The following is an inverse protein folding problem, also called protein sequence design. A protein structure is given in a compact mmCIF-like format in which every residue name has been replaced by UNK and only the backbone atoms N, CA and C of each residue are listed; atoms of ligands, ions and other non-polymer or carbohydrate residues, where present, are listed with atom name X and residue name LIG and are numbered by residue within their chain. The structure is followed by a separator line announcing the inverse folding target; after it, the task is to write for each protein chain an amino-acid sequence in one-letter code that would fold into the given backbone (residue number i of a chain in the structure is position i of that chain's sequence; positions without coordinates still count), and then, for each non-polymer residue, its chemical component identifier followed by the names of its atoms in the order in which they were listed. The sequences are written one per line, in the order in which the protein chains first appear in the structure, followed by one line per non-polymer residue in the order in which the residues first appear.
data_IF_660012707986
#
_entry.id   IF_660012707986
#
_cell.length_a   1.000
_cell.length_b   1.000
_cell.length_c   1.000
_cell.angle_alpha   90.00
_cell.angle_beta   90.00
_cell.angle_gamma   90.00
#
_symmetry.space_group_name_H-M   'P 1'
#
loop_
_entity.id
_entity.type
_entity.pdbx_description
1 polymer ?
#
# COMPACT_ATOMS: atom_id res chain seq x y z
N UNK A 1 24.41 -7.21 -27.31
CA UNK A 1 23.55 -5.38 -27.58
C UNK A 1 24.50 -5.10 -28.80
N UNK A 2 23.58 -4.62 -29.82
CA UNK A 2 24.26 -4.06 -31.52
C UNK A 2 25.60 -3.17 -30.81
N UNK A 3 26.59 -3.27 -31.92
CA UNK A 3 27.57 -2.33 -31.80
C UNK A 3 26.86 -0.91 -32.42
N UNK A 4 27.38 0.28 -31.93
CA UNK A 4 26.75 1.51 -32.18
C UNK A 4 27.76 1.89 -33.63
N UNK A 5 29.02 0.98 -34.02
CA UNK A 5 29.62 1.81 -35.06
C UNK A 5 29.27 0.75 -36.01
N UNK A 6 29.30 -0.60 -36.10
CA UNK A 6 29.27 -1.55 -37.04
C UNK A 6 28.19 -2.17 -37.12
N UNK A 7 26.84 -2.50 -36.22
CA UNK A 7 25.96 -2.76 -35.86
C UNK A 7 25.60 -4.36 -35.39
N UNK A 8 26.78 -4.78 -35.22
CA UNK A 8 27.15 -6.36 -35.17
C UNK A 8 26.52 -6.85 -33.85
N UNK A 9 26.11 -7.95 -33.31
CA UNK A 9 25.21 -8.11 -32.57
C UNK A 9 26.35 -8.92 -31.10
N UNK A 10 27.37 -8.81 -31.46
CA UNK A 10 28.47 -9.78 -30.41
C UNK A 10 29.67 -8.81 -29.40
N UNK A 11 29.47 -8.92 -28.64
CA UNK A 11 30.00 -7.86 -27.52
C UNK A 11 31.15 -8.51 -26.56
N UNK A 12 31.68 -8.25 -25.85
CA UNK A 12 32.16 -8.54 -24.85
C UNK A 12 32.39 -7.43 -23.39
N UNK A 13 31.61 -8.10 -22.66
CA UNK A 13 31.91 -7.08 -20.95
C UNK A 13 33.11 -6.87 -21.09
N UNK A 14 33.85 -6.05 -20.60
CA UNK A 14 35.16 -5.34 -20.05
C UNK A 14 35.26 -4.90 -18.40
N UNK A 15 33.85 -4.26 -17.77
CA UNK A 15 34.06 -3.66 -17.03
C UNK A 15 32.30 -3.27 -16.57
N UNK A 16 31.44 -3.66 -15.37
CA UNK A 16 30.52 -3.57 -14.80
C UNK A 16 30.49 -2.74 -13.33
N UNK A 17 29.50 -1.47 -13.32
CA UNK A 17 29.76 -0.55 -12.02
C UNK A 17 28.26 -0.50 -12.19
N UNK A 18 27.84 -0.78 -10.52
CA UNK A 18 26.72 -0.49 -9.97
C UNK A 18 26.68 1.47 -9.63
N UNK A 19 25.76 2.24 -10.37
CA UNK A 19 25.58 3.04 -10.09
C UNK A 19 24.90 3.75 -8.29
N UNK A 20 24.88 4.65 -8.08
CA UNK A 20 23.98 5.17 -6.58
C UNK A 20 21.88 5.19 -7.08
N UNK A 21 22.09 5.00 -8.10
CA UNK A 21 20.35 5.14 -8.50
C UNK A 21 20.39 3.76 -8.83
N UNK A 22 21.03 3.05 -8.30
CA UNK A 22 20.90 1.80 -8.90
C UNK A 22 20.69 1.05 -10.44
N UNK A 23 20.90 1.88 -11.17
CA UNK A 23 21.74 1.80 -12.90
C UNK A 23 22.60 0.76 -12.69
N UNK A 24 22.78 -0.10 -14.00
CA UNK A 24 24.07 -0.86 -14.07
C UNK A 24 24.71 0.15 -15.56
N UNK A 25 26.40 0.09 -15.65
CA UNK A 25 27.16 0.70 -16.15
C UNK A 25 27.50 0.02 -16.62
N UNK A 26 27.84 -1.03 -17.91
CA UNK A 26 28.50 -1.54 -18.33
C UNK A 26 29.71 -1.12 -19.37
N UNK A 27 31.12 -1.29 -19.84
CA UNK A 27 31.96 -1.22 -20.51
C UNK A 27 31.90 -1.99 -21.56
N UNK A 28 31.75 -2.17 -23.04
CA UNK A 28 31.66 -3.55 -23.87
C UNK A 28 32.40 -2.98 -24.87
N UNK A 29 33.06 -4.20 -25.67
CA UNK A 29 33.69 -3.57 -26.99
C UNK A 29 33.68 -4.80 -27.88
N UNK A 30 32.81 -4.22 -29.08
CA UNK A 30 32.36 -5.24 -30.22
C UNK A 30 33.54 -6.12 -30.57
N UNK A 31 33.16 -7.33 -30.93
CA UNK A 31 34.14 -8.29 -31.19
C UNK A 31 34.22 -8.34 -32.85
N UNK A 32 33.55 -7.67 -33.49
CA UNK A 32 34.27 -7.44 -35.10
C UNK A 32 34.80 -6.22 -35.28
N UNK A 33 34.56 -4.84 -35.13
CA UNK A 33 35.40 -3.66 -34.94
C UNK A 33 36.19 -3.20 -34.11
N UNK A 34 36.13 -4.29 -33.08
CA UNK A 34 37.02 -3.49 -31.56
C UNK A 34 36.44 -2.32 -31.23
N UNK A 35 35.75 -1.28 -31.29
CA UNK A 35 35.12 -0.17 -31.17
C UNK A 35 34.83 -1.09 -29.36
N UNK A 36 35.03 0.40 -28.83
CA UNK A 36 34.21 0.22 -27.21
C UNK A 36 33.00 1.21 -26.89
N UNK A 37 32.06 0.93 -26.37
CA UNK A 37 30.76 1.50 -25.96
C UNK A 37 30.48 1.30 -24.66
N UNK A 38 29.60 1.90 -23.86
CA UNK A 38 29.19 1.63 -22.85
C UNK A 38 27.54 2.00 -23.10
N UNK A 39 26.94 0.80 -21.89
CA UNK A 39 25.36 0.47 -22.13
C UNK A 39 25.30 0.73 -20.63
N UNK A 40 23.95 1.72 -20.42
CA UNK A 40 23.14 1.74 -19.17
C UNK A 40 22.19 1.11 -19.41
N UNK A 41 22.10 0.38 -17.82
CA UNK A 41 20.78 -0.24 -17.74
C UNK A 41 19.79 0.22 -16.51
N UNK A 42 18.58 0.56 -16.82
CA UNK A 42 18.19 1.30 -15.78
C UNK A 42 17.24 0.50 -15.41
N UNK A 43 16.33 0.55 -13.84
CA UNK A 43 15.02 0.15 -14.15
C UNK A 43 13.79 0.28 -14.47
N UNK A 44 12.85 0.16 -15.49
CA UNK A 44 11.92 0.95 -15.69
C UNK A 44 10.77 0.51 -14.77
N UNK A 45 10.48 1.60 -13.63
CA UNK A 45 9.51 0.83 -12.65
C UNK A 45 8.50 1.63 -13.48
N UNK A 46 7.25 1.31 -13.68
CA UNK A 46 5.61 2.08 -14.16
C UNK A 46 5.17 1.67 -12.98
N UNK A 47 4.48 3.32 -12.71
CA UNK A 47 3.38 2.89 -11.34
C UNK A 47 2.09 2.43 -11.91
N UNK A 48 0.69 2.25 -10.75
CA UNK A 48 -0.34 1.92 -11.33
C UNK A 48 -1.11 2.96 -11.69
N UNK A 49 -2.11 2.94 -12.54
CA UNK A 49 -3.43 3.79 -12.25
C UNK A 49 -4.08 3.61 -10.89
N UNK A 50 -4.68 5.45 -10.77
CA UNK A 50 -5.21 5.40 -9.48
C UNK A 50 -6.67 5.64 -9.80
N UNK A 51 -7.87 4.54 -9.11
CA UNK A 51 -8.75 4.50 -9.09
C UNK A 51 -9.37 5.27 -7.88
N UNK A 52 -9.93 6.47 -8.62
CA UNK A 52 -10.86 7.67 -8.02
C UNK A 52 -12.44 7.02 -7.33
N UNK A 53 -12.51 7.64 -6.55
CA UNK A 53 -13.76 7.41 -5.68
C UNK A 53 -15.37 7.89 -6.84
N UNK A 54 -15.18 8.05 -7.74
CA UNK A 54 -16.07 8.47 -8.65
C UNK A 54 -15.85 7.34 -10.05
N UNK A 55 -14.77 6.44 -9.80
CA UNK A 55 -14.53 5.28 -10.57
C UNK A 55 -13.42 5.77 -11.67
N UNK A 56 -13.11 7.44 -12.13
CA UNK A 56 -12.12 7.73 -12.87
C UNK A 56 -10.58 7.29 -12.44
N UNK A 57 -10.18 6.97 -13.64
CA UNK A 57 -8.44 6.50 -13.74
C UNK A 57 -7.51 7.90 -13.71
N UNK A 58 -6.69 8.00 -13.13
CA UNK A 58 -5.58 8.94 -12.90
C UNK A 58 -4.46 8.39 -12.93
N UNK A 59 -3.17 8.89 -13.61
CA UNK A 59 -1.54 8.28 -12.92
C UNK A 59 -1.33 8.59 -11.69
N UNK A 60 -0.96 7.55 -11.32
CA UNK A 60 0.02 7.68 -9.42
C UNK A 60 0.93 8.62 -9.75
N UNK A 61 0.55 9.98 -8.79
CA UNK A 61 1.66 10.97 -8.46
C UNK A 61 1.88 11.56 -7.14
N UNK A 62 3.12 11.37 -6.84
CA UNK A 62 3.65 11.59 -5.73
C UNK A 62 3.63 12.60 -5.02
N UNK A 63 3.39 14.00 -6.03
CA UNK A 63 3.14 15.29 -5.71
C UNK A 63 2.15 15.69 -5.05
N UNK A 64 0.49 14.88 -5.31
CA UNK A 64 -0.64 14.33 -5.23
C UNK A 64 -0.50 14.34 -3.44
N UNK A 65 0.15 12.98 -3.41
CA UNK A 65 0.23 12.64 -2.10
C UNK A 65 1.19 14.11 -1.09
N UNK A 66 2.25 14.47 -1.47
CA UNK A 66 2.87 15.02 -1.19
C UNK A 66 2.26 16.33 -0.94
N UNK A 67 1.47 17.06 -1.16
CA UNK A 67 0.52 17.95 -0.99
C UNK A 67 -0.73 18.10 0.00
N UNK A 68 -0.77 16.50 0.04
CA UNK A 68 -1.59 15.89 0.70
C UNK A 68 -1.42 16.09 2.68
N UNK A 69 -0.55 15.65 2.42
CA UNK A 69 0.69 15.16 3.84
C UNK A 69 1.01 16.84 4.37
N UNK A 70 1.49 17.64 3.20
CA UNK A 70 1.95 18.82 3.93
C UNK A 70 0.83 19.50 4.25
N UNK A 71 -0.59 19.29 3.84
CA UNK A 71 -1.44 20.11 4.21
C UNK A 71 -1.77 19.50 5.81
N UNK A 72 -1.81 18.47 5.83
CA UNK A 72 -2.18 18.01 7.02
C UNK A 72 -1.01 18.43 8.27
N UNK A 73 -0.06 18.23 7.73
CA UNK A 73 1.11 18.26 9.09
C UNK A 73 1.30 20.45 9.22
N UNK A 74 0.74 20.78 8.68
CA UNK A 74 0.73 22.07 8.56
C UNK A 74 0.66 22.73 10.27
N UNK A 75 1.90 23.75 10.38
CA UNK A 75 1.82 23.70 12.23
C UNK A 75 2.06 22.80 13.27
N UNK A 76 2.38 22.02 12.53
CA UNK A 76 3.01 20.63 13.41
C UNK A 76 4.21 20.67 13.47
N UNK A 77 5.13 19.94 14.39
CA UNK A 77 6.66 19.83 14.03
C UNK A 77 7.05 18.70 13.60
N UNK A 78 6.71 18.78 12.36
CA UNK A 78 7.33 17.60 11.38
C UNK A 78 7.49 18.03 10.04
N UNK A 79 9.14 17.52 10.16
CA UNK A 79 9.66 18.11 9.00
C UNK A 79 9.75 17.99 7.57
N UNK A 80 9.62 18.61 6.58
CA UNK A 80 9.68 18.34 4.96
C UNK A 80 10.46 16.67 4.76
N UNK A 81 11.78 16.92 5.31
CA UNK A 81 12.60 15.92 5.31
C UNK A 81 11.22 13.77 5.12
N UNK A 82 10.37 14.23 6.54
CA UNK A 82 9.98 13.57 6.65
C UNK A 82 8.74 13.11 5.95
N UNK A 83 7.69 14.19 5.68
CA UNK A 83 7.30 14.63 4.42
C UNK A 83 7.53 13.65 3.72
N UNK A 84 8.60 14.26 3.05
CA UNK A 84 9.14 13.48 1.45
C UNK A 84 9.42 11.66 1.75
N UNK A 85 9.93 11.28 3.11
CA UNK A 85 10.42 10.23 3.02
C UNK A 85 9.20 9.16 3.25
N UNK A 86 7.93 9.61 3.69
CA UNK A 86 6.61 9.41 4.07
C UNK A 86 6.74 8.82 2.13
N UNK A 87 6.80 9.56 1.58
CA UNK A 87 6.00 9.99 -0.11
C UNK A 87 6.65 8.85 -0.41
N UNK A 88 7.93 8.13 -0.41
CA UNK A 88 8.77 7.34 -1.06
C UNK A 88 8.58 6.35 -0.46
N UNK A 89 7.91 6.09 0.88
CA UNK A 89 7.83 4.60 1.65
C UNK A 89 6.30 4.29 0.56
N UNK A 90 5.49 5.03 0.21
CA UNK A 90 4.07 5.18 -0.01
C UNK A 90 4.81 4.30 -1.20
N UNK A 91 5.25 5.38 -2.14
CA UNK A 91 5.64 5.34 -3.77
C UNK A 91 5.93 3.71 -3.92
N UNK A 92 7.32 3.28 -3.21
CA UNK A 92 7.88 2.09 -3.11
C UNK A 92 6.52 0.54 -2.40
N UNK A 93 5.93 1.10 -1.57
CA UNK A 93 4.80 -0.35 -1.32
C UNK A 93 3.66 0.23 -2.99
N UNK A 94 3.48 1.22 -3.08
CA UNK A 94 2.72 0.84 -4.56
C UNK A 94 3.10 0.10 -5.47
N UNK A 95 4.35 0.31 -5.78
CA UNK A 95 5.20 -0.25 -6.88
C UNK A 95 5.49 -2.02 -6.53
N UNK A 96 5.48 -2.31 -4.84
CA UNK A 96 5.66 -3.76 -4.80
C UNK A 96 4.32 -4.55 -4.78
N UNK A 97 3.58 -4.39 -4.84
CA UNK A 97 2.52 -4.69 -5.02
C UNK A 97 2.24 -5.52 -6.39
N UNK A 98 2.44 -4.65 -7.26
CA UNK A 98 2.90 -5.24 -8.99
C UNK A 98 1.58 -5.31 -9.59
N UNK A 99 0.34 -4.22 -9.14
CA UNK A 99 -0.55 -3.88 -9.42
C UNK A 99 -0.37 -3.08 -10.87
N UNK A 100 -1.55 -3.46 -11.63
CA UNK A 100 -2.08 -2.39 -13.15
C UNK A 100 -3.09 -1.21 -12.32
N UNK A 101 -3.41 -1.19 -11.38
CA UNK A 101 -4.47 -0.34 -10.99
C UNK A 101 -4.64 -0.30 -9.58
N UNK A 102 -4.57 0.32 -8.66
CA UNK A 102 -5.20 0.49 -7.50
C UNK A 102 -6.11 1.82 -6.92
N UNK A 103 -6.64 1.25 -5.77
CA UNK A 103 -8.06 2.26 -5.34
C UNK A 103 -7.16 3.57 -4.82
N UNK A 104 -7.52 4.86 -4.96
CA UNK A 104 -7.08 5.54 -3.92
C UNK A 104 -7.77 5.98 -2.83
N UNK A 105 -8.58 5.16 -2.55
CA UNK A 105 -9.05 4.46 -0.79
C UNK A 105 -8.12 3.75 -0.41
N UNK A 106 -7.17 2.39 -1.19
CA UNK A 106 -5.89 2.19 -0.37
C UNK A 106 -4.99 2.81 0.16
N UNK A 107 -5.22 3.81 -1.03
CA UNK A 107 -3.52 4.54 -0.87
C UNK A 107 -3.62 5.87 0.18
N UNK A 108 -4.76 6.15 0.58
CA UNK A 108 -5.27 6.69 2.03
C UNK A 108 -5.21 5.98 2.85
N UNK A 109 -5.95 4.75 3.12
CA UNK A 109 -5.17 4.26 4.36
C UNK A 109 -4.08 4.26 4.66
N UNK A 110 -3.09 3.89 3.45
CA UNK A 110 -1.75 3.73 3.77
C UNK A 110 -1.28 5.17 4.18
N UNK A 111 -1.40 5.95 3.67
CA UNK A 111 -0.98 7.80 4.17
C UNK A 111 -1.46 7.68 5.75
N UNK A 112 -2.92 7.28 6.18
CA UNK A 112 -3.20 7.53 7.31
C UNK A 112 -2.22 6.50 8.53
N UNK A 113 -1.73 4.91 7.77
CA UNK A 113 -0.96 4.40 9.00
C UNK A 113 0.09 5.48 9.16
N UNK A 114 0.83 5.65 8.41
CA UNK A 114 2.18 6.29 8.32
C UNK A 114 2.50 7.88 8.80
N UNK A 115 1.02 8.73 8.65
CA UNK A 115 0.35 9.61 9.94
C UNK A 115 0.90 8.97 11.29
N UNK A 116 -0.24 8.27 11.44
CA UNK A 116 -0.52 7.93 12.49
C UNK A 116 1.07 7.72 13.58
N UNK A 117 2.08 7.12 13.32
CA UNK A 117 3.22 6.60 13.59
C UNK A 117 4.06 7.91 13.57
N UNK A 118 3.44 9.42 12.84
CA UNK A 118 4.15 10.47 12.70
C UNK A 118 3.81 11.43 13.87
N UNK A 119 2.31 12.04 14.16
CA UNK A 119 1.66 12.50 14.35
C UNK A 119 0.32 12.58 14.57
N UNK A 120 -0.16 12.33 15.78
CA UNK A 120 -1.70 11.96 15.75
C UNK A 120 -2.61 13.03 15.18
N UNK A 121 -2.28 14.42 15.47
CA UNK A 121 -2.63 15.67 15.23
C UNK A 121 -2.85 15.62 13.82
N UNK A 122 -2.00 15.51 12.69
CA UNK A 122 -1.85 15.41 11.35
C UNK A 122 -2.18 14.12 10.89
N UNK A 123 -2.30 13.04 11.55
CA UNK A 123 -3.79 11.94 11.07
C UNK A 123 -4.88 12.19 11.23
N UNK A 124 -5.14 12.79 12.53
CA UNK A 124 -6.71 13.49 12.70
C UNK A 124 -7.34 14.27 11.37
N UNK A 125 -6.15 14.90 11.09
CA UNK A 125 -6.64 15.93 10.39
C UNK A 125 -6.89 15.60 8.47
N UNK A 126 -5.58 14.66 8.29
CA UNK A 126 -5.65 14.03 7.24
C UNK A 126 -7.34 12.85 7.06
N UNK A 127 -7.55 12.33 7.98
CA UNK A 127 -8.74 11.29 8.43
C UNK A 127 -9.93 12.64 7.96
N UNK A 128 -9.65 13.69 8.49
CA UNK A 128 -11.13 14.17 7.88
C UNK A 128 -11.12 14.83 6.96
N UNK A 129 -10.83 15.16 6.02
CA UNK A 129 -10.71 15.28 4.54
C UNK A 129 -10.90 13.66 4.17
N UNK A 130 -10.27 12.89 3.89
CA UNK A 130 -10.48 11.86 3.37
C UNK A 130 -11.73 10.87 3.73
N UNK A 131 -12.55 11.07 4.91
CA UNK A 131 -13.95 10.62 5.35
C UNK A 131 -14.55 11.01 5.59
N UNK A 132 -15.62 12.11 5.16
CA UNK A 132 -16.98 12.92 5.63
C UNK A 132 -17.67 12.37 6.50
N UNK A 133 -17.67 12.57 7.85
CA UNK A 133 -17.69 12.47 9.19
C UNK A 133 -19.08 13.02 9.59
N UNK A 134 -20.22 12.48 9.76
CA UNK A 134 -21.23 13.12 10.34
C UNK A 134 -21.31 13.72 11.36
N UNK A 135 -20.57 12.86 12.16
CA UNK A 135 -20.62 13.71 14.07
C UNK A 135 -18.83 13.05 14.58
N UNK A 136 -18.78 14.04 15.39
CA UNK A 136 -17.64 13.25 16.27
C UNK A 136 -17.73 11.95 16.66
N UNK A 137 -18.81 10.97 17.26
CA UNK A 137 -18.62 9.67 17.37
C UNK A 137 -18.63 9.23 16.46
N UNK A 138 -18.94 8.77 15.08
CA UNK A 138 -18.69 8.88 13.82
C UNK A 138 -17.35 8.49 13.65
N UNK A 139 -16.45 9.30 14.08
CA UNK A 139 -14.66 9.74 13.99
C UNK A 139 -14.25 8.83 14.84
N UNK A 140 -14.62 8.83 15.91
CA UNK A 140 -13.99 8.10 17.26
C UNK A 140 -14.31 6.82 16.95
N UNK A 141 -15.36 5.63 16.55
CA UNK A 141 -15.84 4.58 16.60
C UNK A 141 -14.63 3.78 14.56
N UNK A 142 -14.75 4.74 13.89
CA UNK A 142 -13.79 4.22 12.91
C UNK A 142 -12.48 4.71 12.76
N UNK A 143 -11.75 5.04 13.99
CA UNK A 143 -10.56 5.10 14.40
C UNK A 143 -10.28 3.58 14.92
N UNK A 144 -10.88 3.31 15.49
CA UNK A 144 -11.39 1.76 16.54
C UNK A 144 -11.03 0.97 15.22
N UNK A 145 -12.33 0.88 14.20
CA UNK A 145 -12.04 -0.08 13.26
C UNK A 145 -10.77 -0.06 12.29
N UNK A 146 -10.05 1.33 12.43
CA UNK A 146 -9.08 1.06 11.53
C UNK A 146 -7.86 0.07 12.34
N UNK A 147 -7.80 0.22 13.47
CA UNK A 147 -6.68 -0.08 14.45
C UNK A 147 -7.18 -1.63 14.13
N UNK A 148 -7.95 -2.28 13.80
CA UNK A 148 -8.15 -3.41 13.72
C UNK A 148 -7.50 -4.09 12.25
N UNK A 149 -7.47 -3.26 11.03
CA UNK A 149 -6.87 -3.31 9.99
C UNK A 149 -5.07 -3.49 10.52
N UNK A 150 -4.61 -3.12 11.23
CA UNK A 150 -3.06 -3.66 11.69
C UNK A 150 -2.79 -5.10 11.44
N UNK A 151 -3.44 -6.13 10.67
CA UNK A 151 -3.27 -7.78 10.46
C UNK A 151 -2.56 -7.62 8.85
N UNK A 152 -2.50 -6.84 8.25
CA UNK A 152 -1.71 -6.41 7.06
C UNK A 152 -0.58 -5.89 7.14
N UNK A 153 0.52 -6.93 7.48
CA UNK A 153 1.82 -6.97 7.10
C UNK A 153 2.15 -6.74 5.74
N UNK A 154 2.96 -5.21 6.08
CA UNK A 154 3.59 -4.47 5.04
C UNK A 154 4.59 -5.23 4.25
N UNK A 155 5.22 -6.34 4.99
CA UNK A 155 5.96 -6.89 4.39
C UNK A 155 5.74 -8.39 3.89
N UNK A 156 4.46 -8.62 3.77
CA UNK A 156 3.90 -9.93 3.55
C UNK A 156 2.22 -9.94 2.71
N UNK A 157 2.29 -9.59 1.51
CA UNK A 157 0.89 -9.18 0.93
C UNK A 157 0.07 -10.18 0.74
N UNK A 158 0.31 -11.64 1.72
CA UNK A 158 -1.01 -12.76 1.70
C UNK A 158 -1.92 -12.16 2.68
N UNK A 159 -2.81 -12.07 2.66
CA UNK A 159 -3.89 -12.23 3.19
C UNK A 159 -3.71 -13.47 4.27
N UNK A 160 -4.19 -13.45 5.70
CA UNK A 160 -4.10 -14.90 6.00
C UNK A 160 -5.61 -15.12 5.49
N UNK A 161 -5.85 -16.75 5.36
CA UNK A 161 -6.90 -17.24 5.23
C UNK A 161 -7.53 -17.31 6.97
N UNK A 162 -7.86 -16.46 7.32
CA UNK A 162 -8.87 -17.01 8.38
C UNK A 162 -10.24 -17.15 8.12
N UNK A 163 -10.60 -18.14 8.28
CA UNK A 163 -12.03 -18.62 8.26
C UNK A 163 -12.84 -17.82 8.70
N UNK A 164 -13.52 -17.43 7.87
CA UNK A 164 -14.62 -16.67 8.27
C UNK A 164 -16.26 -17.69 8.17
N UNK A 165 -16.02 -17.89 9.94
CA UNK A 165 -17.01 -19.15 10.29
C UNK A 165 -17.04 -18.62 11.57
N UNK A 166 -17.79 -17.36 11.94
CA UNK A 166 -18.07 -17.73 13.46
C UNK A 166 -19.53 -16.29 13.54
N UNK A 167 -20.33 -15.99 12.70
CA UNK A 167 -21.31 -15.33 13.20
C UNK A 167 -22.51 -15.80 13.08
N UNK A 168 -23.31 -16.79 14.32
CA UNK A 168 -24.50 -17.91 14.02
C UNK A 168 -26.10 -16.28 13.81
N UNK A 169 -26.30 -16.81 12.95
CA UNK A 169 -27.72 -16.16 12.80
C UNK A 169 -28.52 -16.52 14.10
N UNK A 170 -29.13 -15.26 14.63
CA UNK A 170 -30.37 -15.70 15.68
C UNK A 170 -31.74 -15.94 14.69
N UNK A 171 -31.79 -17.44 14.94
CA UNK A 171 -33.50 -18.10 14.69
C UNK A 171 -34.31 -17.81 16.01
N UNK A 172 -34.93 -16.28 15.30
CA UNK A 172 -36.32 -16.64 16.39
C UNK A 172 -37.24 -17.43 15.37
N UNK A 173 -38.09 -18.55 16.08
CA UNK A 173 -39.40 -18.73 15.94
C UNK A 173 -40.31 -19.74 17.22
N UNK A 174 -41.17 -19.49 16.95
CA UNK A 174 -42.26 -19.05 18.02
C UNK A 174 -42.64 -20.97 18.92
N UNK A 175 -43.14 -20.40 20.09
CA UNK A 175 -44.47 -20.97 20.79
C UNK A 175 -44.27 -22.48 20.89
N UNK A 176 -44.00 -23.30 21.84
CA UNK A 176 -45.30 -23.97 22.19
C UNK A 176 -45.38 -24.29 23.80
N UNK A 177 -46.71 -24.10 24.45
CA UNK A 177 -46.35 -24.35 25.97
C UNK A 177 -47.42 -25.42 26.31
N UNK A 178 -48.24 -26.09 27.17
CA UNK A 178 -47.12 -26.92 28.16
C UNK A 178 -47.70 -28.62 28.17
N UNK A 179 -46.99 -29.27 28.95
CA UNK A 179 -47.72 -30.42 29.97
C UNK A 179 -47.05 -32.00 30.00
N UNK A 180 -46.61 -32.93 30.41
CA UNK A 180 -47.22 -32.46 32.11
C UNK A 180 -46.44 -33.79 32.74
N UNK A 181 -46.66 -33.38 33.92
CA UNK A 181 -46.78 -34.35 35.29
C UNK A 181 -45.78 -35.53 35.60
N UNK A 182 -44.75 -35.72 36.37
CA UNK A 182 -44.75 -36.97 37.69
C UNK A 182 -43.47 -37.92 37.12
N UNK A 183 -42.81 -38.53 37.97
CA UNK A 183 -42.83 -38.91 39.50
C UNK A 183 -41.35 -38.60 40.06
N UNK A 184 -41.09 -38.50 41.45
CA UNK A 184 -39.92 -38.87 42.13
C UNK A 184 -39.49 -40.26 42.13
N UNK A 185 -38.92 -41.10 42.74
CA UNK A 185 -38.33 -40.97 43.47
C UNK A 185 -36.54 -41.51 43.54
N UNK A 186 -36.21 -40.84 44.40
CA UNK A 186 -34.94 -41.92 45.79
C UNK A 186 -34.27 -42.93 44.99
N UNK A 187 -33.03 -43.06 44.73
CA UNK A 187 -31.83 -43.83 46.21
C UNK A 187 -30.57 -43.97 45.06
N UNK A 188 -29.22 -43.54 45.74
CA UNK A 188 -28.79 -44.16 46.96
C UNK A 188 -27.60 -43.02 47.62
#
# INVERSE_FOLDING_TARGET
MKCPYCSHSDDRVLDTRVQKDGSIRRRRECLECKSRFSTMETLMVNFPYIIKKDGRREPFSKEKIFNGLQAACQKRPVSLVQVEAIVERIASWVISRGENETSARLIGLRVMAELKQLDDVAYIRFASVYRTFKDVQEFVETLEDLEMLEVVDPNNPQLPLTNVNMIGKPDNDEKTIPGTRSASPLSN
#
